data_IF_683444052456
#
_entry.id   IF_683444052456
#
_cell.length_a   1.000
_cell.length_b   1.000
_cell.length_c   1.000
_cell.angle_alpha   90.00
_cell.angle_beta   90.00
_cell.angle_gamma   90.00
#
_symmetry.space_group_name_H-M   'P 1'
#
loop_
_entity.id
_entity.type
_entity.pdbx_description
1 polymer ?
#
# COMPACT_ATOMS: atom_id res chain seq x y z
N UNK A 1 -27.66 -76.59 54.47
CA UNK A 1 -27.82 -75.66 53.46
C UNK A 1 -27.52 -73.98 53.54
N UNK A 2 -26.60 -73.94 52.97
CA UNK A 2 -26.35 -72.62 52.43
C UNK A 2 -26.81 -71.48 51.87
N UNK A 3 -26.50 -70.36 52.89
CA UNK A 3 -26.41 -68.91 51.43
C UNK A 3 -26.16 -67.85 52.91
N UNK A 4 -24.96 -67.30 52.67
CA UNK A 4 -24.64 -65.77 53.38
C UNK A 4 -25.30 -64.84 51.96
N UNK A 5 -25.55 -64.01 52.77
CA UNK A 5 -25.57 -62.23 52.07
C UNK A 5 -25.54 -61.46 53.35
N UNK A 6 -24.33 -60.94 53.19
CA UNK A 6 -23.85 -59.37 53.78
C UNK A 6 -24.35 -58.30 52.62
N UNK A 7 -24.93 -56.99 52.61
CA UNK A 7 -24.32 -56.06 51.91
C UNK A 7 -25.52 -55.11 52.63
N UNK A 8 -24.84 -53.58 53.26
CA UNK A 8 -23.35 -52.91 52.38
C UNK A 8 -24.12 -51.77 52.20
N UNK A 9 -24.33 -50.46 53.53
CA UNK A 9 -24.64 -49.37 52.94
C UNK A 9 -24.28 -48.34 51.82
N UNK A 10 -24.46 -48.14 50.90
CA UNK A 10 -24.33 -47.49 49.92
C UNK A 10 -24.55 -45.88 50.10
N UNK A 11 -23.47 -45.05 50.90
CA UNK A 11 -23.59 -43.98 51.00
C UNK A 11 -23.25 -43.25 49.41
N UNK A 12 -23.77 -42.24 48.82
CA UNK A 12 -23.17 -41.31 47.97
C UNK A 12 -22.44 -40.48 47.79
N UNK A 13 -20.87 -40.94 47.79
CA UNK A 13 -19.76 -39.85 47.95
C UNK A 13 -19.70 -38.89 46.68
N UNK A 14 -20.40 -37.65 47.03
CA UNK A 14 -20.05 -37.06 46.23
C UNK A 14 -18.90 -36.27 46.00
N UNK A 15 -17.90 -36.60 45.26
CA UNK A 15 -16.22 -36.29 44.94
C UNK A 15 -16.33 -35.23 43.79
N UNK A 16 -17.26 -34.10 43.19
CA UNK A 16 -16.74 -33.17 42.74
C UNK A 16 -15.76 -32.28 43.38
N UNK A 17 -14.38 -32.34 43.31
CA UNK A 17 -13.63 -30.78 43.48
C UNK A 17 -12.53 -30.87 42.32
N UNK A 18 -13.49 -29.58 41.84
CA UNK A 18 -12.84 -28.86 41.02
C UNK A 18 -12.21 -28.14 41.93
N UNK A 19 -10.57 -28.71 41.96
CA UNK A 19 -9.24 -27.92 42.69
C UNK A 19 -8.08 -27.88 41.62
N UNK A 20 -7.33 -26.97 41.25
CA UNK A 20 -6.39 -26.88 40.29
C UNK A 20 -5.95 -25.60 39.90
N UNK A 21 -6.57 -24.28 40.65
CA UNK A 21 -6.17 -22.92 40.13
C UNK A 21 -4.81 -22.75 41.01
N UNK A 22 -3.56 -23.71 40.35
CA UNK A 22 -2.17 -23.45 40.81
C UNK A 22 -1.52 -21.82 39.97
N UNK A 23 -1.14 -21.27 41.21
CA UNK A 23 -0.73 -19.41 40.19
C UNK A 23 0.45 -19.86 39.47
N UNK A 24 1.04 -18.49 38.74
CA UNK A 24 1.74 -18.73 37.58
C UNK A 24 3.21 -18.88 38.48
N UNK A 25 4.25 -19.75 37.76
CA UNK A 25 5.85 -19.23 38.85
C UNK A 25 6.50 -18.61 38.19
N UNK A 26 7.39 -17.97 39.05
CA UNK A 26 8.34 -16.78 38.47
C UNK A 26 9.10 -17.20 36.91
N UNK A 27 9.63 -18.96 37.04
CA UNK A 27 10.71 -18.83 36.00
C UNK A 27 9.44 -18.61 34.44
N UNK A 28 8.16 -19.50 34.57
CA UNK A 28 7.03 -19.07 33.35
C UNK A 28 7.23 -17.87 33.20
N UNK A 29 6.69 -17.10 34.07
CA UNK A 29 7.17 -15.28 33.51
C UNK A 29 8.26 -14.87 32.70
N UNK A 30 9.11 -15.54 33.21
CA UNK A 30 10.39 -15.11 32.72
C UNK A 30 10.72 -15.80 31.42
N UNK A 31 10.36 -16.78 31.56
CA UNK A 31 10.31 -17.56 29.53
C UNK A 31 9.43 -16.81 28.82
N UNK A 32 8.47 -16.40 29.19
CA UNK A 32 7.18 -15.86 28.54
C UNK A 32 7.93 -14.87 27.82
N UNK A 33 8.54 -13.73 29.13
CA UNK A 33 8.79 -12.78 28.83
C UNK A 33 10.58 -12.50 27.33
N UNK A 34 11.22 -13.87 27.88
CA UNK A 34 12.26 -14.08 26.81
C UNK A 34 11.47 -14.21 25.55
N UNK A 35 10.30 -15.13 24.87
CA UNK A 35 9.63 -15.64 23.82
C UNK A 35 9.00 -14.68 23.67
N UNK A 36 8.21 -13.63 24.22
CA UNK A 36 7.85 -12.34 24.03
C UNK A 36 8.66 -11.16 23.34
N UNK A 37 10.00 -11.02 24.00
CA UNK A 37 11.27 -10.52 23.10
C UNK A 37 11.62 -10.54 21.74
N UNK A 38 11.72 -11.79 22.07
CA UNK A 38 12.47 -12.45 20.56
C UNK A 38 11.06 -12.46 19.63
N UNK A 39 10.10 -12.16 19.92
CA UNK A 39 8.46 -12.02 19.36
C UNK A 39 8.61 -10.45 18.56
N UNK A 40 9.00 -9.52 19.67
CA UNK A 40 8.87 -8.18 19.00
C UNK A 40 9.97 -7.46 18.30
N UNK A 41 11.40 -8.66 18.51
CA UNK A 41 12.08 -8.43 17.30
C UNK A 41 11.91 -8.70 16.08
N UNK A 42 11.28 -9.76 15.76
CA UNK A 42 10.56 -9.85 14.51
C UNK A 42 9.66 -8.77 14.21
N UNK A 43 8.65 -8.81 14.67
CA UNK A 43 7.91 -7.15 14.75
C UNK A 43 8.35 -6.18 14.26
N UNK A 44 9.64 -5.56 14.74
CA UNK A 44 10.48 -4.58 14.60
C UNK A 44 11.20 -4.77 12.95
N UNK A 45 11.60 -5.81 12.40
CA UNK A 45 11.95 -5.90 11.07
C UNK A 45 10.43 -5.47 10.21
N UNK A 46 9.53 -6.16 10.47
CA UNK A 46 8.33 -5.67 9.51
C UNK A 46 7.42 -4.38 9.88
N UNK A 47 7.69 -3.70 10.94
CA UNK A 47 7.70 -1.87 11.23
C UNK A 47 8.30 -1.25 9.98
N UNK A 48 9.83 -1.79 9.67
CA UNK A 48 11.04 -1.04 8.81
C UNK A 48 10.03 -1.09 7.16
N UNK A 49 9.97 -2.48 7.29
CA UNK A 49 9.60 -2.62 5.88
C UNK A 49 8.11 -2.00 5.28
N UNK A 50 7.18 -1.89 6.07
CA UNK A 50 5.83 -1.29 6.37
C UNK A 50 5.81 0.46 6.19
N UNK A 51 6.61 0.78 6.82
CA UNK A 51 6.84 2.29 6.87
C UNK A 51 7.45 2.56 5.34
N UNK A 52 8.79 1.43 5.10
CA UNK A 52 8.99 1.82 3.68
C UNK A 52 8.25 1.87 2.62
N UNK A 53 7.88 0.47 2.84
CA UNK A 53 6.35 -0.03 1.89
C UNK A 53 5.00 1.81 1.53
N UNK A 54 4.84 2.25 2.71
CA UNK A 54 3.79 2.92 2.52
C UNK A 54 4.88 4.40 2.24
N UNK A 55 5.87 4.54 2.14
CA UNK A 55 6.74 5.74 1.94
C UNK A 55 6.77 5.92 0.10
N UNK A 56 6.73 4.43 -0.39
CA UNK A 56 7.13 4.03 -1.70
C UNK A 56 5.82 4.30 -2.27
N UNK A 57 4.74 3.70 -1.83
CA UNK A 57 3.12 4.11 -2.43
C UNK A 57 2.49 5.30 -2.16
N UNK A 58 3.03 5.92 -1.38
CA UNK A 58 2.71 7.35 -1.20
C UNK A 58 3.43 8.16 -2.60
N UNK A 59 4.72 7.76 -2.40
CA UNK A 59 5.32 8.79 -3.73
C UNK A 59 4.74 7.98 -5.29
N UNK A 60 4.66 6.99 -5.30
CA UNK A 60 3.84 6.48 -6.27
C UNK A 60 2.68 7.17 -6.52
N UNK A 61 1.36 7.12 -5.55
CA UNK A 61 0.17 7.22 -5.95
C UNK A 61 0.02 9.25 -5.84
N UNK A 62 1.20 9.66 -5.89
CA UNK A 62 1.13 11.26 -6.24
C UNK A 62 1.45 11.42 -6.93
N UNK A 63 2.50 10.98 -7.71
CA UNK A 63 3.56 10.86 -9.13
C UNK A 63 2.13 10.35 -10.32
N UNK A 64 1.05 9.18 -9.94
CA UNK A 64 0.03 9.11 -10.51
C UNK A 64 -0.91 10.46 -10.78
N UNK A 65 -1.39 10.70 -9.31
CA UNK A 65 -1.96 11.92 -9.47
C UNK A 65 -1.76 13.16 -10.24
N UNK A 66 -0.68 13.54 -9.92
CA UNK A 66 0.02 14.59 -10.45
C UNK A 66 -0.29 14.33 -12.26
N UNK A 67 -0.02 13.36 -12.67
CA UNK A 67 -0.28 12.77 -14.29
C UNK A 67 -1.75 12.92 -14.53
N UNK A 68 -2.59 12.31 -14.12
CA UNK A 68 -3.76 11.88 -13.74
C UNK A 68 -4.25 13.58 -14.28
N UNK A 69 -4.24 13.91 -12.83
CA UNK A 69 -4.72 15.80 -13.34
C UNK A 69 -3.93 16.96 -13.80
N UNK A 70 -3.07 16.64 -14.79
CA UNK A 70 -2.16 17.39 -15.75
C UNK A 70 -2.26 16.88 -16.83
N UNK A 71 -2.69 15.58 -17.47
CA UNK A 71 -3.30 15.15 -18.77
C UNK A 71 -4.72 15.47 -19.10
N UNK A 72 -5.09 15.49 -18.23
CA UNK A 72 -6.91 16.01 -17.94
C UNK A 72 -6.86 17.27 -18.52
N UNK A 73 -5.79 18.31 -17.61
CA UNK A 73 -6.24 19.61 -18.34
C UNK A 73 -5.72 19.81 -19.37
N UNK A 74 -4.07 19.42 -20.05
CA UNK A 74 -3.84 19.97 -21.31
C UNK A 74 -5.04 19.14 -22.38
N UNK A 75 -5.47 18.41 -22.29
CA UNK A 75 -6.25 17.39 -22.80
C UNK A 75 -7.80 18.40 -23.12
N UNK A 76 -8.21 19.18 -22.32
CA UNK A 76 -9.61 19.87 -22.08
C UNK A 76 -8.71 21.53 -23.34
N UNK A 77 -7.40 21.68 -23.07
CA UNK A 77 -7.13 22.77 -24.03
C UNK A 77 -8.02 22.45 -25.65
N UNK A 78 -8.73 24.15 -25.93
CA UNK A 78 -8.33 24.03 -27.43
C UNK A 78 -7.59 23.17 -28.33
N UNK A 79 -7.74 22.49 -29.60
CA UNK A 79 -6.57 22.10 -30.34
C UNK A 79 -5.86 22.78 -31.15
N UNK A 80 -6.02 24.34 -31.20
CA UNK A 80 -5.21 25.20 -31.37
C UNK A 80 -4.50 26.00 -30.53
N UNK A 81 -4.61 25.79 -29.22
CA UNK A 81 -4.00 26.13 -28.39
C UNK A 81 -2.25 25.73 -28.25
N UNK A 82 -1.61 27.18 -28.18
CA UNK A 82 -0.09 27.59 -28.30
C UNK A 82 1.03 25.48 -27.32
N UNK A 83 0.18 25.46 -26.66
CA UNK A 83 0.55 24.50 -25.34
C UNK A 83 0.38 23.32 -25.85
N UNK A 84 -0.89 23.24 -26.90
CA UNK A 84 -0.30 21.38 -28.14
C UNK A 84 0.18 21.71 -28.80
N UNK A 85 1.07 22.88 -29.00
CA UNK A 85 2.23 22.56 -30.25
C UNK A 85 3.14 21.18 -29.88
N UNK A 86 3.59 21.22 -30.83
CA UNK A 86 4.71 19.18 -31.38
C UNK A 86 5.63 20.06 -30.63
N UNK A 87 6.34 18.96 -29.75
CA UNK A 87 7.47 19.45 -29.03
C UNK A 87 7.48 18.38 -27.66
N UNK A 88 8.34 18.70 -27.19
CA UNK A 88 8.75 18.19 -25.26
C UNK A 88 8.43 19.79 -24.61
N UNK A 89 7.78 19.76 -23.59
CA UNK A 89 7.52 20.69 -22.56
C UNK A 89 8.07 19.95 -21.49
N UNK A 90 9.31 20.86 -21.08
CA UNK A 90 9.72 20.85 -19.34
C UNK A 90 8.82 21.70 -18.83
N UNK A 91 8.25 20.85 -17.22
CA UNK A 91 7.16 21.75 -16.66
C UNK A 91 8.24 22.16 -15.49
N UNK A 92 7.57 23.03 -14.79
CA UNK A 92 8.62 23.05 -13.32
C UNK A 92 8.25 21.79 -12.44
N UNK A 93 9.10 21.40 -11.78
CA UNK A 93 9.28 20.32 -10.78
C UNK A 93 8.75 20.92 -9.65
N UNK A 94 7.98 19.98 -8.92
CA UNK A 94 6.99 19.73 -7.89
C UNK A 94 7.49 19.08 -6.74
N UNK A 95 7.62 19.54 -5.64
CA UNK A 95 7.88 19.06 -4.37
C UNK A 95 6.83 18.57 -3.64
N UNK A 96 6.77 17.32 -3.31
CA UNK A 96 5.68 16.66 -1.71
C UNK A 96 6.05 16.10 -0.93
N UNK A 97 6.37 16.53 -0.03
CA UNK A 97 6.81 15.64 1.31
C UNK A 97 8.67 15.56 1.23
N UNK A 98 8.98 16.35 0.67
CA UNK A 98 10.79 16.73 0.70
C UNK A 98 11.09 15.67 -0.38
N UNK A 99 10.66 14.92 -1.91
CA UNK A 99 10.05 14.42 -2.56
C UNK A 99 9.72 15.10 -3.70
N UNK A 100 10.73 15.51 -4.91
CA UNK A 100 10.72 16.03 -5.68
C UNK A 100 10.48 15.24 -7.30
N UNK A 101 9.54 16.00 -8.30
CA UNK A 101 8.70 14.85 -8.92
C UNK A 101 9.15 16.30 -10.35
N UNK A 102 9.72 15.51 -10.96
CA UNK A 102 10.37 16.40 -12.61
C UNK A 102 9.15 16.20 -13.31
N UNK A 103 8.61 16.92 -14.44
CA UNK A 103 7.02 16.29 -14.91
C UNK A 103 7.48 17.29 -16.48
N UNK A 104 7.10 16.50 -17.47
CA UNK A 104 7.05 16.55 -18.36
C UNK A 104 6.26 16.39 -19.74
N UNK A 105 5.77 16.81 -20.83
CA UNK A 105 4.72 16.46 -22.03
C UNK A 105 5.56 16.45 -22.96
N UNK A 106 5.21 15.41 -24.36
CA UNK A 106 5.43 15.58 -25.36
C UNK A 106 4.35 15.67 -26.47
N UNK A 107 4.21 16.22 -27.07
CA UNK A 107 2.86 16.20 -28.00
C UNK A 107 3.56 15.75 -29.32
N UNK A 108 2.93 14.84 -30.11
CA UNK A 108 3.13 14.37 -31.22
C UNK A 108 1.63 14.73 -32.32
N UNK A 109 1.89 15.51 -33.27
CA UNK A 109 0.59 15.75 -34.35
C UNK A 109 0.31 14.44 -35.29
N UNK A 110 -0.83 14.33 -35.85
CA UNK A 110 -1.41 13.67 -36.78
C UNK A 110 -0.67 12.13 -36.91
N UNK A 111 -1.19 12.02 -35.48
CA UNK A 111 -0.99 10.69 -34.65
C UNK A 111 -1.70 9.63 -34.04
N UNK A 112 -2.66 9.17 -34.83
CA UNK A 112 -2.27 8.19 -35.61
C UNK A 112 -2.96 8.27 -36.85
N UNK A 113 -3.72 9.28 -36.92
CA UNK A 113 -4.32 9.73 -38.46
C UNK A 113 -4.57 11.91 -38.31
N UNK A 114 -4.41 12.31 -39.12
CA UNK A 114 -4.62 13.78 -39.26
C UNK A 114 -5.51 14.36 -38.57
N UNK A 115 -5.83 15.22 -37.93
CA UNK A 115 -6.40 16.12 -37.20
C UNK A 115 -6.29 15.33 -35.72
N UNK A 116 -5.24 14.95 -35.28
CA UNK A 116 -5.54 14.34 -33.83
C UNK A 116 -3.60 14.48 -33.42
N UNK A 117 -3.81 15.12 -32.18
CA UNK A 117 -2.52 15.53 -31.13
C UNK A 117 -2.54 13.93 -30.55
N UNK A 118 -1.70 13.50 -30.23
CA UNK A 118 -0.66 12.66 -29.09
C UNK A 118 -0.18 13.34 -28.00
N UNK A 119 -0.42 13.39 -26.84
CA UNK A 119 0.20 14.18 -25.31
C UNK A 119 0.54 12.65 -24.76
N UNK A 120 2.13 12.40 -24.53
CA UNK A 120 2.25 11.68 -23.25
C UNK A 120 2.93 12.56 -22.42
N UNK A 121 2.37 12.59 -21.27
CA UNK A 121 2.49 13.02 -19.76
C UNK A 121 3.91 12.46 -19.30
N UNK A 122 4.43 12.73 -18.75
CA UNK A 122 5.96 11.89 -18.17
C UNK A 122 6.27 12.31 -16.77
N UNK A 123 5.89 11.93 -15.76
CA UNK A 123 6.22 12.24 -14.21
C UNK A 123 7.69 11.59 -13.83
N UNK A 124 9.08 12.25 -13.30
CA UNK A 124 9.75 11.08 -12.48
C UNK A 124 10.16 11.49 -11.26
N UNK A 125 10.83 10.56 -10.57
CA UNK A 125 11.26 11.17 -9.10
C UNK A 125 12.07 10.52 -8.26
N UNK A 126 12.89 10.55 -7.49
CA UNK A 126 13.84 9.85 -6.59
C UNK A 126 15.19 9.88 -8.06
N UNK A 127 15.61 11.06 -8.58
CA UNK A 127 16.86 11.71 -9.65
C UNK A 127 15.98 10.68 -10.61
N UNK A 128 14.97 10.16 -11.35
CA UNK A 128 14.22 9.40 -12.69
C UNK A 128 14.62 8.02 -12.36
N UNK A 129 15.58 7.51 -10.99
CA UNK A 129 15.11 5.73 -10.95
C UNK A 129 13.80 5.84 -11.16
N UNK A 130 12.32 6.51 -10.89
CA UNK A 130 11.04 6.13 -11.00
C UNK A 130 10.13 6.88 -11.86
N UNK A 131 9.83 6.42 -13.12
CA UNK A 131 8.61 7.18 -13.93
C UNK A 131 7.66 6.73 -13.88
N UNK A 132 6.20 7.72 -14.29
CA UNK A 132 4.92 7.22 -14.64
C UNK A 132 4.98 7.74 -15.83
N UNK A 133 4.36 7.62 -17.04
CA UNK A 133 4.03 7.99 -18.38
C UNK A 133 2.46 7.76 -18.54
N UNK A 134 1.82 8.49 -18.86
CA UNK A 134 0.56 8.75 -19.28
C UNK A 134 0.01 8.85 -20.64
N UNK A 135 -0.54 8.21 -21.59
CA UNK A 135 -0.90 8.66 -22.91
C UNK A 135 -2.12 9.19 -22.96
N UNK A 136 -2.55 9.95 -23.31
CA UNK A 136 -4.02 10.60 -24.27
C UNK A 136 -3.96 11.54 -25.85
N UNK A 137 -4.89 11.61 -26.30
CA UNK A 137 -5.43 11.88 -27.60
C UNK A 137 -6.33 12.84 -27.47
N UNK A 138 -6.19 14.47 -28.22
CA UNK A 138 -6.86 15.17 -28.51
C UNK A 138 -7.49 15.41 -30.23
N UNK A 139 -8.33 15.63 -30.25
CA UNK A 139 -8.57 15.39 -32.08
C UNK A 139 -9.61 16.79 -32.12
N UNK A 140 -9.38 17.24 -33.18
CA UNK A 140 -10.31 18.34 -33.81
C UNK A 140 -11.28 18.15 -34.32
N UNK A 141 -12.49 18.29 -33.52
CA UNK A 141 -13.75 18.33 -33.76
C UNK A 141 -14.23 18.99 -35.13
N UNK A 142 -13.61 19.56 -35.77
CA UNK A 142 -14.13 20.29 -36.92
C UNK A 142 -13.47 19.14 -38.44
N UNK A 143 -13.09 18.06 -38.49
CA UNK A 143 -12.59 16.85 -39.45
C UNK A 143 -13.19 15.60 -38.98
#
# INVERSE_FOLDING_TARGET
>A
MRRFINNGLITHSRKGRLSGQEGMTLLEVMIALVILAIGLLAVSGMQIMSIRANSSGFKFTTAAALADQRIVQIANLSFSDPALNAGNVVEPAVTVQNVVYNRSYTIVDGNPITGVKRITYTVTWDNGAHTISLMERVGNELL
#
